data_IF_789398808682
#
_entry.id   IF_789398808682
#
_cell.length_a   1.000
_cell.length_b   1.000
_cell.length_c   1.000
_cell.angle_alpha   90.00
_cell.angle_beta   90.00
_cell.angle_gamma   90.00
#
_symmetry.space_group_name_H-M   'P 1'
#
loop_
_entity.id
_entity.type
_entity.pdbx_description
1 polymer ?
#
# COMPACT_ATOMS: atom_id res chain seq x y z
N UNK A 1 22.38 -8.94 -4.73
CA UNK A 1 22.42 -8.59 -3.74
C UNK A 1 22.52 -6.88 -3.54
N UNK A 2 21.88 -6.27 -2.84
CA UNK A 2 22.15 -4.89 -3.06
C UNK A 2 22.54 -4.15 -2.01
N UNK A 3 23.83 -3.94 -2.21
CA UNK A 3 24.98 -3.43 -1.12
C UNK A 3 24.70 -2.92 -0.22
N UNK A 4 24.83 -3.30 0.85
CA UNK A 4 24.21 -3.01 2.36
C UNK A 4 24.63 -1.20 2.20
N UNK A 5 25.96 -0.18 2.16
CA UNK A 5 26.52 0.92 1.52
C UNK A 5 25.50 1.36 1.14
N UNK A 6 24.86 1.20 -0.56
CA UNK A 6 24.30 1.68 -1.01
C UNK A 6 22.75 1.98 -0.79
N UNK A 7 22.24 0.51 -0.03
CA UNK A 7 20.85 0.50 1.29
C UNK A 7 21.22 1.65 2.16
N UNK A 8 22.16 1.85 2.84
CA UNK A 8 21.99 3.46 4.34
C UNK A 8 22.36 4.30 3.53
N UNK A 9 22.99 4.84 2.54
CA UNK A 9 22.77 6.06 2.00
C UNK A 9 21.46 6.53 0.79
N UNK A 10 20.86 5.27 0.26
CA UNK A 10 19.26 5.56 -0.33
C UNK A 10 18.51 6.33 1.15
N UNK A 11 18.59 5.82 2.29
CA UNK A 11 17.82 5.94 3.14
C UNK A 11 18.03 7.31 3.98
N UNK A 12 19.51 7.62 4.10
CA UNK A 12 20.16 8.87 4.18
C UNK A 12 19.44 9.79 3.89
N UNK A 13 19.93 9.73 2.01
CA UNK A 13 19.28 11.01 1.45
C UNK A 13 18.14 10.57 0.67
N UNK A 14 16.93 9.59 1.21
CA UNK A 14 15.79 9.84 0.63
C UNK A 14 14.50 10.98 0.29
N UNK A 15 14.38 11.12 -0.34
CA UNK A 15 13.35 12.34 -0.63
C UNK A 15 12.08 12.51 -0.41
N UNK A 16 11.89 13.69 0.48
CA UNK A 16 10.23 13.79 1.38
C UNK A 16 9.14 12.75 0.40
N UNK A 17 8.32 12.71 1.17
CA UNK A 17 7.33 11.94 0.93
C UNK A 17 6.55 12.94 -0.26
N UNK A 18 6.36 14.53 0.37
CA UNK A 18 5.43 15.46 -0.07
C UNK A 18 6.34 15.62 -1.34
N UNK A 19 7.42 15.88 -2.05
CA UNK A 19 7.64 15.95 -3.07
C UNK A 19 7.57 15.14 -4.35
N UNK A 20 7.01 13.88 -3.98
CA UNK A 20 6.45 12.70 -4.56
C UNK A 20 5.32 12.55 -4.93
N UNK A 21 5.06 12.62 -3.62
CA UNK A 21 3.59 12.70 -3.02
C UNK A 21 2.47 14.01 -3.14
N UNK A 22 2.57 14.98 -3.49
CA UNK A 22 2.28 16.10 -3.05
C UNK A 22 0.58 16.24 -2.63
N UNK A 23 -0.23 17.01 -2.40
CA UNK A 23 -1.08 16.99 -1.59
C UNK A 23 -2.37 16.58 -2.71
N UNK A 24 -2.36 17.44 -4.06
CA UNK A 24 -2.85 17.22 -4.88
C UNK A 24 -2.90 15.46 -5.39
N UNK A 25 -1.85 14.88 -5.10
CA UNK A 25 -1.77 13.15 -5.66
C UNK A 25 -2.48 12.36 -4.59
N UNK A 26 -1.98 13.12 -3.23
CA UNK A 26 -2.69 12.21 -2.72
C UNK A 26 -4.45 12.13 -2.23
N UNK A 27 -4.60 13.50 -2.44
CA UNK A 27 -6.29 13.30 -2.90
C UNK A 27 -6.54 12.77 -4.26
N UNK A 28 -6.06 12.47 -5.18
CA UNK A 28 -6.19 11.39 -6.82
C UNK A 28 -6.10 9.72 -5.92
N UNK A 29 -5.26 9.83 -5.20
CA UNK A 29 -5.16 8.01 -4.59
C UNK A 29 -6.34 7.95 -3.78
N UNK A 30 -7.09 8.93 -3.00
CA UNK A 30 -8.02 8.78 -1.71
C UNK A 30 -9.41 8.45 -2.78
N UNK A 31 -9.38 9.39 -3.59
CA UNK A 31 -10.34 9.21 -4.68
C UNK A 31 -10.43 8.30 -5.77
N UNK A 32 -9.19 7.50 -5.41
CA UNK A 32 -9.28 5.78 -6.38
C UNK A 32 -10.06 5.43 -5.63
N UNK A 33 -9.45 4.84 -4.09
CA UNK A 33 -9.20 4.17 -2.82
C UNK A 33 -11.42 4.03 -3.03
N UNK A 34 -11.40 5.28 -2.55
CA UNK A 34 -13.79 5.80 -2.22
C UNK A 34 -14.03 5.41 -3.52
N UNK A 35 -13.38 5.44 -5.18
CA UNK A 35 -14.35 4.90 -6.46
C UNK A 35 -14.26 3.28 -5.80
N UNK A 36 -12.65 2.44 -5.65
CA UNK A 36 -13.11 1.31 -5.38
C UNK A 36 -13.89 0.16 -4.41
N UNK A 37 -13.86 1.11 -3.73
CA UNK A 37 -14.78 0.75 -2.33
C UNK A 37 -16.27 0.59 -2.51
N UNK A 38 -16.76 1.54 -3.46
CA UNK A 38 -18.03 1.59 -3.90
C UNK A 38 -18.31 0.31 -4.75
N UNK A 39 -17.21 -0.26 -5.04
CA UNK A 39 -17.57 -1.77 -5.90
C UNK A 39 -17.61 -2.92 -5.28
N UNK A 40 -17.07 -3.04 -3.93
CA UNK A 40 -16.12 -4.28 -3.10
C UNK A 40 -16.59 -3.47 -1.98
N UNK A 41 -16.88 -4.59 -0.59
CA UNK A 41 -16.88 -4.45 0.74
C UNK A 41 -15.36 -4.34 1.52
N UNK A 42 -14.41 -4.45 0.81
CA UNK A 42 -13.21 -4.63 1.37
C UNK A 42 -12.81 -3.29 1.88
N UNK A 43 -11.71 -3.34 2.38
CA UNK A 43 -11.43 -2.05 2.94
C UNK A 43 -9.65 -1.28 2.92
N UNK A 44 -9.08 -0.80 1.73
CA UNK A 44 -7.91 -0.09 1.37
C UNK A 44 -7.37 0.84 1.91
N UNK A 45 -6.01 0.54 2.80
CA UNK A 45 -5.13 1.94 3.23
C UNK A 45 -4.01 2.08 2.01
N UNK A 46 -3.58 3.43 2.17
CA UNK A 46 -2.38 3.37 1.51
C UNK A 46 -1.32 4.15 2.29
N UNK A 47 -0.25 3.67 2.32
CA UNK A 47 0.99 4.38 3.41
C UNK A 47 2.02 4.26 2.76
N UNK A 48 2.87 5.67 2.75
CA UNK A 48 4.37 6.07 2.41
C UNK A 48 5.18 6.36 3.43
N UNK A 49 6.20 5.73 3.34
CA UNK A 49 7.14 6.01 4.30
C UNK A 49 8.55 6.42 3.33
N UNK A 50 9.19 7.44 3.81
CA UNK A 50 10.22 8.04 3.05
C UNK A 50 11.43 7.25 3.27
N UNK A 51 11.68 7.16 4.25
CA UNK A 51 12.90 6.21 4.95
C UNK A 51 12.73 5.29 6.39
N UNK A 52 13.11 4.26 6.70
CA UNK A 52 13.91 3.39 7.63
C UNK A 52 14.91 4.33 8.32
N UNK A 53 14.40 4.26 9.92
CA UNK A 53 15.64 4.88 10.95
C UNK A 53 16.95 4.01 10.53
N UNK A 54 17.96 4.56 10.31
CA UNK A 54 18.89 3.99 9.94
C UNK A 54 19.72 2.84 10.69
N UNK A 55 19.04 2.96 12.19
CA UNK A 55 19.57 1.37 12.74
C UNK A 55 18.38 0.48 12.50
N UNK A 56 17.37 0.92 11.89
CA UNK A 56 16.38 -0.64 11.59
C UNK A 56 17.11 -0.48 9.81
N UNK A 57 17.70 -0.01 9.35
CA UNK A 57 18.32 -0.39 8.18
C UNK A 57 19.82 -1.02 8.32
N UNK A 58 20.37 -0.85 9.50
CA UNK A 58 21.54 -1.45 9.78
C UNK A 58 21.54 -3.22 10.38
N UNK A 59 20.41 -2.87 11.11
CA UNK A 59 19.85 -4.23 11.64
C UNK A 59 19.00 -5.29 10.39
N UNK A 60 18.94 -4.95 8.89
CA UNK A 60 18.59 -5.68 7.99
C UNK A 60 17.16 -5.53 7.82
N UNK A 61 16.41 -4.86 8.79
CA UNK A 61 14.57 -4.38 8.38
C UNK A 61 14.32 -4.46 7.03
N UNK A 62 13.61 -5.60 6.61
CA UNK A 62 12.93 -5.32 5.48
C UNK A 62 11.66 -4.43 4.98
N UNK A 63 11.34 -4.18 3.98
CA UNK A 63 10.28 -3.85 3.88
C UNK A 63 8.79 -4.44 3.77
N UNK A 64 9.01 -5.64 3.65
CA UNK A 64 7.38 -6.75 4.29
C UNK A 64 7.99 -6.67 5.83
N UNK A 65 8.49 -7.03 6.04
CA UNK A 65 8.37 -6.52 8.12
C UNK A 65 8.16 -5.57 8.39
N UNK A 66 8.28 -4.32 8.26
CA UNK A 66 7.66 -3.43 8.13
C UNK A 66 6.52 -3.22 7.89
N UNK A 67 6.08 -3.68 6.89
CA UNK A 67 4.55 -3.35 6.22
C UNK A 67 3.56 -4.17 6.85
N UNK A 68 4.71 -5.15 7.41
CA UNK A 68 3.51 -6.17 8.95
C UNK A 68 3.13 -4.84 9.95
N UNK A 69 4.27 -4.20 10.13
CA UNK A 69 4.19 -3.23 12.15
C UNK A 69 3.06 -2.71 11.29
N UNK A 70 3.11 -1.55 10.12
CA UNK A 70 2.65 -0.61 9.64
C UNK A 70 0.77 -1.28 9.40
N UNK A 71 0.85 -2.37 9.19
CA UNK A 71 -0.48 -2.73 9.15
C UNK A 71 -1.10 -3.07 10.24
N UNK A 72 -0.30 -3.14 11.20
CA UNK A 72 -0.63 -3.43 12.66
C UNK A 72 -0.87 -2.12 13.20
N UNK A 73 0.11 -1.05 12.80
CA UNK A 73 0.06 0.38 13.76
C UNK A 73 -1.29 1.21 13.31
N UNK A 74 -1.88 0.82 11.85
CA UNK A 74 -2.77 1.48 11.23
C UNK A 74 -3.77 0.76 11.49
N UNK A 75 -4.17 -0.33 12.49
CA UNK A 75 -5.52 -1.24 12.70
C UNK A 75 -6.14 -1.94 11.31
N UNK A 76 -5.32 -2.03 10.21
CA UNK A 76 -5.81 -2.44 8.98
C UNK A 76 -6.55 -3.81 9.29
N UNK A 77 -6.49 -4.52 10.00
CA UNK A 77 -6.78 -5.81 10.50
C UNK A 77 -8.10 -5.49 11.39
N UNK A 78 -8.66 -4.44 11.70
CA UNK A 78 -9.87 -4.15 12.67
C UNK A 78 -11.13 -3.86 11.63
N UNK A 79 -11.06 -4.59 11.04
CA UNK A 79 -12.40 -4.70 10.13
C UNK A 79 -13.47 -6.08 10.49
N UNK A 80 -14.85 -5.62 10.03
CA UNK A 80 -15.54 -6.53 10.66
C UNK A 80 -15.93 -8.03 9.43
N UNK A 81 -14.91 -7.44 8.00
CA UNK A 81 -14.78 -8.78 6.86
C UNK A 81 -13.77 -9.59 6.98
N UNK A 82 -12.85 -9.02 8.21
CA UNK A 82 -11.42 -9.22 8.10
C UNK A 82 -10.83 -9.18 6.81
N UNK A 83 -10.59 -8.40 5.86
CA UNK A 83 -10.95 -8.29 4.12
C UNK A 83 -10.02 -6.50 4.48
N UNK A 84 -9.32 -5.77 5.31
CA UNK A 84 -8.12 -4.93 5.40
C UNK A 84 -7.06 -5.12 4.38
N UNK A 85 -6.93 -4.17 3.66
CA UNK A 85 -5.28 -4.28 2.52
C UNK A 85 -5.01 -3.00 2.97
N UNK A 86 -3.27 -3.29 3.20
CA UNK A 86 -2.28 -2.33 2.93
C UNK A 86 -1.72 -2.29 1.83
N UNK A 87 -1.63 -0.83 1.63
CA UNK A 87 -0.47 -0.96 0.36
C UNK A 87 0.68 -0.09 0.94
N UNK A 88 1.64 -0.32 1.11
CA UNK A 88 2.79 0.03 1.80
C UNK A 88 3.87 0.20 1.14
N UNK A 89 4.80 1.75 0.77
CA UNK A 89 5.51 2.16 -0.15
C UNK A 89 6.56 2.69 0.65
N UNK A 90 7.75 1.88 0.43
CA UNK A 90 8.74 2.31 1.23
C UNK A 90 9.96 3.07 0.19
N UNK A 91 10.12 4.66 -0.05
CA UNK A 91 10.47 5.40 -1.08
C UNK A 91 12.10 5.02 -1.07
N UNK A 92 12.98 4.90 -0.17
CA UNK A 92 14.44 4.80 -0.24
C UNK A 92 14.37 3.60 -0.51
N UNK A 93 13.61 2.07 -0.45
CA UNK A 93 14.22 0.82 -1.04
C UNK A 93 13.54 0.29 -2.26
N UNK A 94 12.17 1.72 -2.83
CA UNK A 94 11.60 1.70 -3.98
C UNK A 94 10.75 0.42 -4.46
N UNK A 95 10.83 0.31 -3.00
CA UNK A 95 9.96 -1.15 -2.74
C UNK A 95 8.16 -1.06 -2.25
N UNK A 96 7.26 -1.42 -2.74
CA UNK A 96 5.79 -1.91 -2.70
C UNK A 96 5.64 -3.18 -1.85
N UNK A 97 4.96 -3.02 -0.84
CA UNK A 97 4.26 -4.69 -0.26
C UNK A 97 2.86 -4.27 -0.03
N UNK A 98 2.17 -5.37 -0.40
CA UNK A 98 0.70 -5.41 -0.34
C UNK A 98 1.14 -6.67 1.01
N UNK A 99 0.10 -5.93 2.15
CA UNK A 99 -0.25 -6.91 3.41
C UNK A 99 -2.04 -7.09 3.62
N UNK A 100 -2.41 -8.17 3.26
CA UNK A 100 -3.69 -8.06 3.14
C UNK A 100 -4.36 -9.27 4.68
N UNK A 101 -5.44 -8.81 4.69
CA UNK A 101 -5.96 -9.83 6.41
C UNK A 101 -6.41 -10.62 6.17
N UNK A 102 -6.40 -11.76 6.80
CA UNK A 102 -6.83 -13.40 6.62
C UNK A 102 -7.89 -13.54 5.77
N UNK A 103 -8.87 -12.26 5.79
CA UNK A 103 -9.70 -12.93 5.08
C UNK A 103 -9.89 -13.13 3.43
N UNK A 104 -8.52 -12.62 3.03
CA UNK A 104 -8.37 -12.47 1.73
C UNK A 104 -7.48 -13.39 1.81
N UNK A 105 -6.57 -13.81 2.45
CA UNK A 105 -5.66 -14.68 2.49
C UNK A 105 -5.96 -16.40 1.25
N UNK A 106 -7.22 -16.20 1.80
CA UNK A 106 -7.80 -18.11 0.76
C UNK A 106 -8.16 -17.59 -0.37
N UNK A 107 -8.38 -16.55 -0.76
CA UNK A 107 -9.25 -16.18 -2.00
C UNK A 107 -8.43 -15.39 -2.98
N UNK A 108 -7.12 -14.47 -2.57
CA UNK A 108 -6.38 -14.48 -2.90
C UNK A 108 -4.89 -14.57 -2.68
N UNK A 109 -4.14 -15.25 -3.92
CA UNK A 109 -2.62 -15.60 -3.23
C UNK A 109 -1.98 -14.72 -3.63
N UNK A 110 -0.57 -14.89 -2.62
CA UNK A 110 0.67 -13.98 -2.79
C UNK A 110 1.12 -13.39 -3.97
N UNK A 111 0.91 -14.60 -4.71
CA UNK A 111 1.86 -14.66 -6.35
C UNK A 111 0.89 -13.14 -6.78
N UNK A 112 -0.80 -13.36 -6.84
CA UNK A 112 -1.04 -12.23 -7.42
C UNK A 112 -1.28 -11.12 -7.00
N UNK A 113 -0.98 -10.63 -5.33
CA UNK A 113 -0.19 -9.31 -4.74
C UNK A 113 0.63 -9.27 -4.98
N UNK A 114 1.71 -10.19 -4.99
CA UNK A 114 3.16 -9.86 -5.58
C UNK A 114 2.95 -9.14 -7.39
N UNK A 115 2.39 -9.62 -8.43
CA UNK A 115 2.32 -9.49 -9.60
C UNK A 115 1.96 -7.97 -9.46
N UNK A 116 0.95 -7.62 -8.72
CA UNK A 116 0.15 -5.84 -8.55
C UNK A 116 1.58 -5.26 -8.21
N UNK A 117 2.10 -5.62 -7.43
CA UNK A 117 3.32 -5.32 -6.46
C UNK A 117 4.23 -4.54 -7.64
N UNK A 118 4.69 -5.46 -8.16
CA UNK A 118 6.07 -5.02 -9.48
C UNK A 118 5.56 -4.43 -10.45
N UNK A 119 4.02 -4.36 -11.14
CA UNK A 119 3.91 -3.55 -12.14
C UNK A 119 3.87 -1.78 -11.38
N UNK A 120 3.52 -1.76 -10.00
CA UNK A 120 3.46 -0.85 -9.61
C UNK A 120 4.93 -0.02 -9.72
N UNK A 121 5.38 -0.98 -9.01
CA UNK A 121 7.62 -0.47 -8.69
C UNK A 121 7.67 -0.24 -10.00
N UNK A 122 7.54 -1.40 -11.07
CA UNK A 122 7.97 -0.65 -12.89
C UNK A 122 7.55 1.00 -12.68
N UNK A 123 6.42 1.23 -12.56
CA UNK A 123 6.14 2.60 -12.76
C UNK A 123 6.87 3.70 -11.93
N UNK A 124 6.75 3.24 -10.50
CA UNK A 124 7.95 3.88 -10.04
C UNK A 124 9.09 4.31 -10.14
N UNK A 125 9.81 2.92 -10.85
CA UNK A 125 11.09 3.69 -11.33
C UNK A 125 10.97 3.96 -12.87
N UNK A 126 9.70 4.20 -13.77
CA UNK A 126 9.58 5.23 -14.18
C UNK A 126 9.45 6.49 -14.37
N UNK A 127 9.49 7.16 -12.77
CA UNK A 127 9.15 8.12 -12.75
C UNK A 127 7.64 8.98 -12.51
N UNK A 128 6.85 7.51 -12.58
CA UNK A 128 4.93 8.01 -12.68
C UNK A 128 4.71 7.26 -11.16
N UNK A 129 4.72 8.21 -10.33
CA UNK A 129 4.95 7.84 -8.66
C UNK A 129 2.41 7.62 -8.61
N UNK A 130 2.22 8.79 -8.96
CA UNK A 130 0.78 9.02 -8.86
C UNK A 130 0.32 7.99 -9.94
N UNK A 131 0.29 7.64 -11.41
CA UNK A 131 0.18 6.08 -12.03
C UNK A 131 0.27 5.28 -11.64
N UNK A 132 1.27 4.84 -10.66
CA UNK A 132 1.87 3.98 -9.96
C UNK A 132 0.70 3.58 -9.21
N UNK A 133 0.40 4.76 -7.98
CA UNK A 133 -0.38 3.72 -6.99
C UNK A 133 -1.90 4.07 -7.40
N UNK A 134 -2.37 4.68 -7.67
CA UNK A 134 -3.73 4.93 -8.44
C UNK A 134 -3.84 3.74 -9.31
N UNK A 135 -3.19 3.79 -10.21
CA UNK A 135 -3.42 2.24 -10.46
C UNK A 135 -3.16 0.77 -10.22
N UNK A 136 -2.38 0.42 -9.13
CA UNK A 136 -2.10 -0.54 -8.57
C UNK A 136 -3.57 -0.78 -7.17
N UNK A 137 -4.07 0.32 -6.25
CA UNK A 137 -5.43 0.63 -5.73
C UNK A 137 -6.50 0.36 -6.71
N UNK A 138 -6.46 0.63 -8.26
CA UNK A 138 -7.70 0.14 -9.12
C UNK A 138 -7.55 -1.31 -9.37
N UNK A 139 -6.35 -2.03 -9.91
CA UNK A 139 -6.48 -3.40 -9.44
C UNK A 139 -6.45 -4.07 -8.44
N UNK A 140 -6.10 -3.60 -7.24
CA UNK A 140 -6.43 -4.62 -6.08
C UNK A 140 -8.00 -4.41 -6.19
N UNK A 141 -8.78 -3.17 -6.41
CA UNK A 141 -10.05 -3.23 -6.22
C UNK A 141 -10.93 -3.96 -7.41
N UNK A 142 -10.23 -4.25 -8.02
CA UNK A 142 -10.55 -5.05 -9.23
C UNK A 142 -10.75 -6.78 -8.76
N UNK A 143 -9.62 -6.98 -8.26
CA UNK A 143 -9.37 -8.45 -7.16
C UNK A 143 -10.49 -8.63 -5.96
N UNK A 144 -10.56 -7.32 -5.44
CA UNK A 144 -11.58 -7.06 -4.44
C UNK A 144 -12.90 -7.27 -4.89
N UNK A 145 -13.39 -6.80 -5.55
CA UNK A 145 -14.77 -6.72 -6.36
C UNK A 145 -15.20 -8.33 -7.33
N UNK A 146 -13.94 -9.19 -7.45
CA UNK A 146 -14.52 -10.40 -7.83
C UNK A 146 -14.73 -11.26 -6.60
N UNK A 147 -14.25 -11.02 -5.58
CA UNK A 147 -13.96 -12.04 -3.86
C UNK A 147 -15.14 -11.08 -2.91
N UNK A 148 -15.46 -10.17 -3.06
CA UNK A 148 -16.17 -9.46 -2.18
C UNK A 148 -16.92 -8.61 -2.57
N UNK A 149 -17.77 -8.48 -3.75
CA UNK A 149 -18.51 -7.59 -4.56
C UNK A 149 -19.46 -7.02 -3.31
N UNK A 150 -20.09 -5.93 -3.49
CA UNK A 150 -20.73 -5.04 -2.56
C UNK A 150 -22.31 -5.75 -3.32
N UNK A 151 -23.16 -5.39 -2.28
CA UNK A 151 -24.67 -5.91 -2.61
C UNK A 151 -25.44 -4.32 -2.75
N UNK A 152 -26.07 -4.26 -3.60
CA UNK A 152 -27.22 -3.19 -3.15
C UNK A 152 -27.57 -2.86 -2.04
N UNK A 153 -27.77 -2.43 -1.01
CA UNK A 153 -28.61 -1.84 0.14
C UNK A 153 -27.64 -2.44 1.34
N UNK A 154 -26.47 -2.70 0.95
CA UNK A 154 -24.97 -3.02 2.00
C UNK A 154 -24.74 -1.74 2.88
N UNK A 155 -24.58 -1.52 3.79
CA UNK A 155 -24.07 0.24 4.43
C UNK A 155 -23.22 -0.04 4.36
N UNK A 156 -22.77 1.36 3.47
CA UNK A 156 -21.08 2.21 3.42
C UNK A 156 -20.82 2.54 4.88
N UNK A 157 -20.18 1.42 5.55
CA UNK A 157 -19.26 1.89 6.96
C UNK A 157 -18.01 2.05 6.65
N UNK A 158 -17.12 3.18 6.13
CA UNK A 158 -15.92 3.52 5.98
C UNK A 158 -15.23 3.25 7.04
N UNK A 159 -14.86 1.77 7.42
CA UNK A 159 -13.85 1.18 8.41
C UNK A 159 -12.60 2.07 8.73
N UNK A 160 -12.09 2.07 7.45
CA UNK A 160 -10.59 2.56 7.41
C UNK A 160 -10.53 4.13 6.36
N UNK A 161 -9.54 5.06 7.19
CA UNK A 161 -9.77 6.93 6.46
C UNK A 161 -8.90 6.18 5.29
N UNK A 162 -9.79 6.57 3.66
CA UNK A 162 -9.30 6.31 2.21
C UNK A 162 -7.77 7.61 2.04
N UNK A 163 -8.05 8.53 2.92
CA UNK A 163 -6.69 9.51 2.82
C UNK A 163 -5.55 8.98 3.09
N UNK A 164 -4.62 9.10 2.20
CA UNK A 164 -2.93 8.01 2.38
C UNK A 164 -2.57 8.47 4.08
N UNK A 165 -1.93 7.94 4.54
CA UNK A 165 -0.60 8.10 5.81
C UNK A 165 0.42 8.02 4.93
N UNK A 166 0.57 9.34 5.66
CA UNK A 166 2.46 9.61 5.59
C UNK A 166 3.59 9.33 6.49
N UNK A 167 4.14 8.30 6.64
CA UNK A 167 4.53 7.72 8.06
C UNK A 167 6.48 8.66 8.32
#
# INVERSE_FOLDING_TARGET
MVNPLSRVLRHLFAPAAAAMFPAATLQKIADAVATGEARHAGEVCFAVEPALPLRRVLHGVQARERAHEVFSQLRVWDTRGNNGVLVYLLLADHRIEIVADRGLAVLVSEQQWRATCVVMEERLRAGEPEAAIVGGVAAIADLLATHFPRTPGDADENELPDLPRVL
#
